data_IF_603630155883
#
_entry.id   IF_603630155883
#
_cell.length_a   1.000
_cell.length_b   1.000
_cell.length_c   1.000
_cell.angle_alpha   90.00
_cell.angle_beta   90.00
_cell.angle_gamma   90.00
#
_symmetry.space_group_name_H-M   'P 1'
#
loop_
_entity.id
_entity.type
_entity.pdbx_description
1 polymer ?
#
# COMPACT_ATOMS: atom_id res chain seq x y z
N UNK A 1 -5.69 3.58 -36.95
CA UNK A 1 -4.04 3.66 -36.29
C UNK A 1 -3.92 2.27 -35.40
N UNK A 2 -2.89 1.40 -35.70
CA UNK A 2 -2.78 -0.19 -35.44
C UNK A 2 -2.05 0.09 -34.55
N UNK A 3 -2.41 0.12 -33.11
CA UNK A 3 -2.25 -0.15 -31.77
C UNK A 3 -0.69 -0.81 -31.58
N UNK A 4 0.55 -1.12 -31.03
CA UNK A 4 1.48 -1.83 -31.34
C UNK A 4 1.09 -2.97 -30.51
N UNK A 5 1.21 -4.33 -30.75
CA UNK A 5 0.68 -5.20 -30.31
C UNK A 5 2.07 -6.23 -29.35
N UNK A 6 1.91 -6.91 -28.20
CA UNK A 6 3.15 -7.21 -27.44
C UNK A 6 3.95 -8.15 -28.17
N UNK A 7 3.62 -8.96 -29.44
CA UNK A 7 4.46 -9.16 -30.30
C UNK A 7 5.09 -8.17 -31.07
N UNK A 8 4.90 -6.90 -31.20
CA UNK A 8 5.95 -6.44 -32.10
C UNK A 8 6.51 -5.94 -31.14
N UNK A 9 6.17 -5.26 -29.59
CA UNK A 9 7.19 -4.97 -28.93
C UNK A 9 8.56 -5.62 -28.38
N UNK A 10 7.56 -6.43 -28.56
CA UNK A 10 9.22 -7.90 -28.34
C UNK A 10 10.11 -7.89 -29.71
N UNK A 11 9.60 -8.15 -30.52
CA UNK A 11 10.33 -8.19 -32.15
C UNK A 11 11.17 -6.75 -31.74
N UNK A 12 10.55 -5.44 -31.52
CA UNK A 12 11.34 -4.55 -31.71
C UNK A 12 12.82 -4.73 -30.31
N UNK A 13 12.51 -5.38 -28.86
CA UNK A 13 13.16 -5.35 -28.27
C UNK A 13 14.73 -6.53 -28.45
N UNK A 14 13.90 -7.69 -29.40
CA UNK A 14 14.44 -8.42 -29.65
C UNK A 14 15.63 -7.98 -30.74
N UNK A 15 15.41 -6.84 -31.65
CA UNK A 15 16.17 -7.00 -32.49
C UNK A 15 16.72 -5.68 -32.26
N UNK A 16 16.43 -5.10 -31.51
CA UNK A 16 17.43 -3.51 -30.67
C UNK A 16 17.66 -3.25 -29.92
N UNK A 17 17.27 -3.67 -28.50
CA UNK A 17 17.63 -3.16 -27.17
C UNK A 17 18.53 -4.72 -26.64
N UNK A 18 18.18 -6.18 -26.92
CA UNK A 18 18.65 -7.06 -26.49
C UNK A 18 20.09 -7.20 -27.18
N UNK A 19 20.35 -7.03 -28.57
CA UNK A 19 21.94 -7.19 -28.47
C UNK A 19 22.82 -6.05 -28.14
N UNK A 20 22.28 -4.97 -27.50
CA UNK A 20 23.20 -3.81 -26.81
C UNK A 20 23.46 -4.44 -25.84
N UNK A 21 22.45 -5.10 -24.86
CA UNK A 21 22.80 -5.77 -23.50
C UNK A 21 24.59 -5.98 -23.26
N UNK A 22 24.95 -6.54 -24.33
CA UNK A 22 26.16 -7.16 -23.93
C UNK A 22 27.35 -5.99 -24.41
N UNK A 23 27.00 -5.16 -24.76
CA UNK A 23 27.93 -4.17 -25.35
C UNK A 23 28.31 -2.88 -24.33
N UNK A 24 26.99 -2.62 -23.61
CA UNK A 24 26.99 -1.37 -22.18
C UNK A 24 27.54 -2.14 -21.20
N UNK A 25 28.70 -1.62 -20.95
CA UNK A 25 29.34 -1.68 -19.24
C UNK A 25 28.96 -0.78 -18.37
N UNK A 26 28.16 0.47 -18.69
CA UNK A 26 27.63 1.36 -17.76
C UNK A 26 26.42 0.64 -16.78
N UNK A 27 26.60 0.80 -15.95
CA UNK A 27 25.20 0.53 -14.84
C UNK A 27 24.04 1.47 -15.57
N UNK A 28 23.92 3.06 -15.88
CA UNK A 28 23.37 3.76 -16.17
C UNK A 28 22.53 3.61 -17.36
N UNK A 29 23.77 2.88 -18.68
CA UNK A 29 22.90 2.90 -19.82
C UNK A 29 22.29 1.53 -19.86
N UNK A 30 22.65 0.09 -18.72
CA UNK A 30 21.52 -1.33 -18.55
C UNK A 30 20.22 -0.46 -18.15
N UNK A 31 20.20 0.00 -16.90
CA UNK A 31 19.24 1.23 -16.57
C UNK A 31 18.08 1.46 -17.39
N UNK A 32 18.96 2.26 -18.11
CA UNK A 32 18.13 2.85 -19.16
C UNK A 32 17.69 1.87 -20.58
N UNK A 33 18.38 1.06 -21.04
CA UNK A 33 17.59 -0.11 -21.93
C UNK A 33 16.60 -1.49 -21.21
N UNK A 34 16.79 -1.25 -20.00
CA UNK A 34 15.84 -1.93 -19.41
C UNK A 34 14.64 -1.21 -19.25
N UNK A 35 14.68 0.33 -18.60
CA UNK A 35 13.64 1.12 -18.87
C UNK A 35 12.79 0.90 -20.07
N UNK A 36 13.88 1.25 -21.18
CA UNK A 36 13.27 1.46 -22.56
C UNK A 36 12.39 0.07 -23.03
N UNK A 37 12.88 -0.78 -22.68
CA UNK A 37 12.25 -2.19 -23.81
C UNK A 37 10.77 -2.36 -22.32
N UNK A 38 11.05 -1.93 -20.81
CA UNK A 38 9.49 -2.09 -20.22
C UNK A 38 8.99 -1.24 -20.84
N UNK A 39 8.72 0.34 -21.00
CA UNK A 39 7.82 1.05 -21.35
C UNK A 39 7.36 0.38 -23.36
N UNK A 40 8.40 -0.21 -24.08
CA UNK A 40 7.90 -0.79 -24.96
C UNK A 40 6.84 -1.62 -24.60
N UNK A 41 6.93 -2.60 -23.75
CA UNK A 41 6.38 -3.75 -23.22
C UNK A 41 4.86 -3.06 -22.73
N UNK A 42 4.78 -1.99 -21.86
CA UNK A 42 3.80 -1.17 -21.36
C UNK A 42 2.95 -0.82 -22.31
N UNK A 43 3.48 -0.42 -23.50
CA UNK A 43 2.83 0.85 -24.79
C UNK A 43 2.59 -0.45 -25.06
N UNK A 44 2.72 -1.57 -25.09
CA UNK A 44 2.37 -2.43 -26.00
C UNK A 44 1.21 -3.87 -25.97
N UNK A 45 1.60 -3.71 -23.91
CA UNK A 45 0.58 -4.05 -23.42
C UNK A 45 -1.40 -4.17 -23.50
N UNK A 46 -1.86 -4.94 -23.53
CA UNK A 46 -3.57 -3.86 -23.36
C UNK A 46 -3.29 -3.66 -21.67
N UNK A 47 -4.34 -3.01 -21.32
CA UNK A 47 -4.64 -1.36 -20.63
C UNK A 47 -4.89 -3.00 -19.54
N UNK A 48 -4.12 -2.34 -17.96
CA UNK A 48 -4.79 -3.66 -17.20
C UNK A 48 -6.07 -3.11 -16.68
N UNK A 49 -6.75 -4.47 -16.42
CA UNK A 49 -8.39 -4.51 -16.19
C UNK A 49 -8.38 -3.99 -15.00
N UNK A 50 -7.56 -4.31 -14.35
CA UNK A 50 -7.70 -3.56 -12.41
C UNK A 50 -5.93 -3.25 -12.08
N UNK A 51 -6.10 -2.54 -11.33
CA UNK A 51 -4.86 -1.44 -10.78
C UNK A 51 -5.51 -0.93 -9.72
N UNK A 52 -3.98 -1.87 -8.54
CA UNK A 52 -4.64 -1.08 -6.85
C UNK A 52 -3.05 -1.54 -5.91
N UNK A 53 -2.64 -0.60 -5.06
CA UNK A 53 -1.53 -0.51 -4.65
C UNK A 53 -1.69 -1.80 -3.31
N UNK A 54 -0.59 -1.96 -2.92
CA UNK A 54 -0.91 -2.42 -1.23
C UNK A 54 0.23 -1.76 -0.60
N UNK A 55 -0.12 -1.00 0.82
CA UNK A 55 0.77 -0.50 1.88
C UNK A 55 0.76 -1.17 3.03
N UNK A 56 1.77 -1.16 3.80
CA UNK A 56 1.51 -1.82 4.75
C UNK A 56 2.44 -1.33 6.21
N UNK A 57 2.82 -1.31 7.21
CA UNK A 57 3.38 -0.68 8.77
C UNK A 57 3.74 0.53 8.41
N UNK A 58 2.49 1.42 8.40
CA UNK A 58 2.60 2.44 8.56
C UNK A 58 3.07 2.85 9.74
N UNK A 59 2.90 2.67 10.84
CA UNK A 59 3.31 2.63 12.40
C UNK A 59 3.31 4.43 12.08
N UNK A 60 2.17 4.89 12.42
CA UNK A 60 1.77 6.53 12.67
C UNK A 60 2.78 7.23 13.67
N UNK A 61 2.80 6.73 14.35
CA UNK A 61 3.42 6.89 15.99
C UNK A 61 4.57 7.76 15.79
N UNK A 62 5.18 7.19 14.56
CA UNK A 62 7.03 8.07 14.83
C UNK A 62 6.54 9.08 13.27
N UNK A 63 7.12 10.25 13.35
CA UNK A 63 6.84 11.24 13.00
C UNK A 63 7.19 11.39 11.41
N UNK A 64 8.82 10.60 11.35
CA UNK A 64 9.27 10.59 10.25
C UNK A 64 8.41 9.05 9.33
N UNK A 65 8.04 8.29 10.20
CA UNK A 65 6.40 7.28 9.03
C UNK A 65 5.65 7.87 8.58
N UNK A 66 4.91 8.90 9.31
CA UNK A 66 3.58 10.29 8.95
C UNK A 66 4.22 11.09 7.08
N UNK A 67 5.54 11.35 7.21
CA UNK A 67 6.31 12.14 6.43
C UNK A 67 6.16 10.86 5.16
N UNK A 68 7.02 9.77 4.81
CA UNK A 68 6.92 8.96 4.58
C UNK A 68 5.61 8.33 3.58
N UNK A 69 5.00 8.06 4.73
CA UNK A 69 3.41 7.53 3.99
C UNK A 69 3.03 8.55 3.27
N UNK A 70 2.73 9.75 3.54
CA UNK A 70 2.44 11.12 3.05
C UNK A 70 3.13 11.03 1.64
N UNK A 71 4.57 10.61 1.68
CA UNK A 71 5.47 10.58 0.20
C UNK A 71 5.03 9.35 -0.92
N UNK A 72 4.69 8.13 0.01
CA UNK A 72 4.24 6.99 -0.94
C UNK A 72 3.05 7.45 -1.41
N UNK A 73 1.99 8.46 -1.01
CA UNK A 73 0.77 8.03 -1.30
C UNK A 73 0.60 9.24 -2.40
N UNK A 74 1.46 10.16 -2.74
CA UNK A 74 1.79 11.25 -3.33
C UNK A 74 2.43 10.73 -4.76
N UNK A 75 3.25 9.75 -4.39
CA UNK A 75 3.93 8.88 -5.37
C UNK A 75 3.30 8.01 -6.10
N UNK A 76 2.71 7.40 -5.49
CA UNK A 76 1.16 6.00 -5.95
C UNK A 76 0.35 7.30 -7.25
N UNK A 77 0.07 8.32 -6.77
CA UNK A 77 -0.92 9.21 -7.19
C UNK A 77 0.20 9.19 -8.77
N UNK A 78 1.20 10.10 -8.25
CA UNK A 78 2.07 10.47 -9.42
C UNK A 78 2.09 9.43 -10.40
N UNK A 79 2.67 8.22 -10.10
CA UNK A 79 2.51 6.94 -11.08
C UNK A 79 1.17 6.41 -11.55
N UNK A 80 -0.25 6.69 -11.00
CA UNK A 80 -1.08 5.87 -11.56
C UNK A 80 -2.64 6.60 -10.90
N UNK A 81 -2.93 8.07 -11.80
CA UNK A 81 -4.12 8.64 -10.83
C UNK A 81 -5.60 8.27 -11.01
N UNK A 82 -5.47 6.84 -11.92
CA UNK A 82 -6.38 6.21 -12.01
C UNK A 82 -6.51 4.74 -11.16
N UNK A 83 -6.11 4.27 -9.95
CA UNK A 83 -6.27 3.38 -9.76
C UNK A 83 -6.95 3.24 -8.94
N UNK A 84 -7.46 1.80 -8.79
CA UNK A 84 -8.99 1.82 -8.62
C UNK A 84 -9.01 1.28 -7.34
N UNK A 85 -8.01 0.88 -6.23
CA UNK A 85 -8.15 0.21 -5.25
C UNK A 85 -6.88 0.47 -4.24
N UNK A 86 -7.25 1.22 -3.05
CA UNK A 86 -5.60 1.12 -2.15
C UNK A 86 -5.93 -0.23 -1.09
N UNK A 87 -4.61 -0.80 -0.63
CA UNK A 87 -4.98 -2.04 0.52
C UNK A 87 -4.03 -1.37 1.14
N UNK A 88 -4.42 -1.54 2.71
CA UNK A 88 -3.43 -0.89 4.36
C UNK A 88 -3.36 -2.43 4.64
N UNK A 89 -2.16 -2.95 4.71
CA UNK A 89 -2.13 -4.18 5.84
C UNK A 89 -1.95 -4.47 6.94
N UNK A 90 -2.41 -3.27 8.02
CA UNK A 90 -2.08 -3.83 9.10
C UNK A 90 -1.33 -2.52 9.60
N UNK A 91 -0.72 -2.63 11.26
CA UNK A 91 0.26 -1.58 11.68
C UNK A 91 0.24 -0.58 11.16
N UNK A 92 -1.05 0.31 11.22
CA UNK A 92 -1.66 1.44 10.87
C UNK A 92 -0.58 2.61 11.82
N UNK A 93 -0.59 1.80 13.01
CA UNK A 93 -0.04 2.33 14.38
C UNK A 93 -0.06 1.99 15.45
N UNK A 94 -0.11 2.63 16.91
CA UNK A 94 0.17 1.49 18.19
C UNK A 94 -1.95 1.47 18.62
N UNK A 95 -2.61 1.57 17.56
CA UNK A 95 -4.05 0.95 18.27
C UNK A 95 -4.13 2.13 18.52
N UNK A 96 -3.82 3.93 18.95
CA UNK A 96 -4.24 4.66 20.19
C UNK A 96 -5.04 5.78 19.09
N UNK A 97 -6.44 5.93 19.91
CA UNK A 97 -7.08 6.88 19.53
C UNK A 97 -6.45 7.96 18.61
N UNK A 98 -5.83 8.64 18.65
CA UNK A 98 -4.75 9.77 18.30
C UNK A 98 -4.18 9.00 16.81
N UNK A 99 -3.83 8.00 16.49
CA UNK A 99 -3.34 7.51 15.53
C UNK A 99 -4.36 7.37 14.71
N UNK A 100 -5.61 6.96 14.61
CA UNK A 100 -6.38 6.60 13.84
C UNK A 100 -7.29 8.43 13.24
N UNK A 101 -7.02 9.16 14.20
CA UNK A 101 -7.42 10.55 14.14
C UNK A 101 -6.28 11.44 12.93
N UNK A 102 -5.20 10.91 13.24
CA UNK A 102 -3.98 11.62 12.73
C UNK A 102 -4.20 10.61 11.25
N UNK A 103 -3.75 9.87 11.22
CA UNK A 103 -4.30 9.04 9.57
C UNK A 103 -5.63 9.21 8.63
N UNK A 104 -6.35 9.02 9.93
CA UNK A 104 -7.88 9.61 8.56
C UNK A 104 -7.38 11.12 8.22
N UNK A 105 -7.17 11.89 8.71
CA UNK A 105 -6.78 12.76 8.33
C UNK A 105 -5.53 13.42 7.20
N UNK A 106 -5.05 12.69 6.95
CA UNK A 106 -3.73 12.45 6.28
C UNK A 106 -4.31 11.85 5.11
N UNK A 107 -4.71 10.62 5.34
CA UNK A 107 -5.83 9.92 3.87
C UNK A 107 -7.18 10.93 3.43
N UNK A 108 -7.77 11.72 4.20
CA UNK A 108 -8.07 12.46 3.59
C UNK A 108 -8.03 13.85 2.60
N UNK A 109 -6.25 13.80 2.95
CA UNK A 109 -5.60 15.45 2.09
C UNK A 109 -4.89 14.74 1.19
N UNK A 110 -4.87 13.25 0.65
CA UNK A 110 -4.26 12.87 -0.56
C UNK A 110 -5.62 12.67 -1.29
N UNK A 111 -5.24 12.59 -2.54
CA UNK A 111 -6.00 12.29 -3.77
C UNK A 111 -5.72 10.93 -3.85
N UNK A 112 -6.71 9.94 -3.63
CA UNK A 112 -6.57 8.28 -3.42
C UNK A 112 -7.47 7.88 -4.19
N UNK A 113 -6.94 6.25 -4.19
CA UNK A 113 -7.83 5.81 -4.91
C UNK A 113 -9.72 5.62 -4.27
N UNK A 114 -10.22 5.23 -5.36
CA UNK A 114 -11.86 5.86 -4.81
C UNK A 114 -12.23 4.80 -3.98
N UNK A 115 -11.61 3.35 -3.31
CA UNK A 115 -11.78 3.01 -2.34
C UNK A 115 -10.59 1.97 -1.45
N UNK A 116 -10.54 2.00 -0.45
CA UNK A 116 -9.41 2.00 0.50
C UNK A 116 -9.73 0.44 1.49
N UNK A 117 -8.93 -0.68 1.85
CA UNK A 117 -8.78 -2.14 2.30
C UNK A 117 -8.33 -2.14 3.29
N UNK A 118 -8.41 -2.26 4.44
CA UNK A 118 -7.64 -2.55 5.58
C UNK A 118 -7.72 -3.86 6.14
N UNK A 119 -6.48 -4.31 6.67
CA UNK A 119 -6.22 -5.63 7.81
C UNK A 119 -5.90 -4.89 8.90
N UNK A 120 -6.03 -5.68 9.55
CA UNK A 120 -5.80 -5.57 11.14
C UNK A 120 -4.19 -5.99 11.67
N UNK A 121 -3.69 -5.15 12.18
CA UNK A 121 -1.98 -6.10 12.45
C UNK A 121 -2.07 -6.09 13.89
N UNK A 122 -0.95 -6.70 14.53
CA UNK A 122 -0.66 -6.99 15.85
C UNK A 122 -0.37 -5.15 16.66
N UNK A 123 -0.02 -4.44 16.01
CA UNK A 123 0.29 -2.59 16.48
C UNK A 123 -1.09 -2.45 16.70
N UNK A 124 -1.71 -2.59 16.23
CA UNK A 124 -3.64 -2.19 16.70
C UNK A 124 -3.73 -2.59 17.88
N UNK A 125 -2.95 -3.87 18.80
CA UNK A 125 -3.13 -3.64 20.69
C UNK A 125 -2.34 -2.83 20.85
N UNK A 126 -1.49 -2.11 20.62
CA UNK A 126 -0.23 -1.80 21.74
C UNK A 126 -0.67 -0.45 22.51
N UNK A 127 -2.00 0.03 22.35
CA UNK A 127 -2.82 0.46 22.99
C UNK A 127 -2.71 0.67 24.85
N UNK A 128 -2.66 -0.97 24.41
CA UNK A 128 -2.64 -2.03 25.99
C UNK A 128 -0.94 -1.74 26.76
N UNK A 129 -0.28 -1.19 25.99
CA UNK A 129 1.14 -0.73 26.88
C UNK A 129 1.49 0.47 27.01
N UNK A 130 0.34 1.67 26.54
CA UNK A 130 0.18 2.76 27.47
C UNK A 130 -1.04 3.06 28.76
N UNK A 131 -0.12 3.69 30.00
CA UNK A 131 -0.88 4.11 30.41
C UNK A 131 -2.39 4.96 30.07
N UNK A 132 -2.65 5.68 31.49
CA UNK A 132 -3.69 6.71 31.42
C UNK A 132 -3.43 8.13 31.07
N UNK A 133 -1.88 8.08 31.11
CA UNK A 133 -1.20 9.87 30.76
C UNK A 133 -1.00 9.17 29.20
N UNK A 134 -0.92 8.35 28.71
CA UNK A 134 -0.32 8.28 26.81
C UNK A 134 1.15 7.50 27.25
N UNK A 135 1.72 7.89 28.66
CA UNK A 135 3.04 7.41 28.22
C UNK A 135 2.86 5.71 28.25
N UNK A 136 4.19 5.08 27.57
CA UNK A 136 4.71 3.76 27.56
C UNK A 136 4.51 3.12 28.87
N UNK A 137 4.29 2.28 29.08
CA UNK A 137 4.18 1.89 30.65
C UNK A 137 3.96 0.17 30.22
N UNK A 138 5.09 -0.35 30.18
CA UNK A 138 4.91 -2.13 29.95
C UNK A 138 4.56 -2.81 31.32
N UNK A 139 5.28 -2.10 32.33
CA UNK A 139 5.16 -3.37 33.53
C UNK A 139 3.72 -2.92 34.18
N UNK A 140 2.67 -2.06 33.50
CA UNK A 140 1.39 -2.43 34.24
C UNK A 140 0.71 -2.79 33.14
N UNK A 141 1.21 -3.16 31.84
CA UNK A 141 -0.09 -4.27 30.83
C UNK A 141 -1.07 -4.95 31.34
N UNK A 142 -2.29 -4.67 30.85
CA UNK A 142 -2.67 -4.15 30.09
C UNK A 142 -3.14 -2.59 29.77
N UNK A 143 -2.68 -1.93 30.86
CA UNK A 143 -3.29 -0.65 31.29
C UNK A 143 -4.50 -0.54 31.27
N UNK A 144 -5.17 -1.41 31.68
CA UNK A 144 -6.97 -1.08 31.55
C UNK A 144 -7.34 -1.49 30.50
N UNK A 145 -6.13 -1.82 28.99
CA UNK A 145 -6.92 -1.89 27.64
C UNK A 145 -7.79 -3.47 27.76
N UNK A 146 -8.43 -3.73 26.09
CA UNK A 146 -8.59 -5.04 26.08
C UNK A 146 -8.46 -5.13 24.44
N UNK A 147 -8.21 -6.42 23.77
CA UNK A 147 -8.46 -6.80 22.96
C UNK A 147 -9.40 -6.20 22.40
N UNK A 148 -10.99 -6.66 22.89
CA UNK A 148 -11.84 -6.11 22.39
C UNK A 148 -12.23 -4.71 22.04
N UNK A 149 -11.79 -3.60 22.72
CA UNK A 149 -11.52 -2.50 22.70
C UNK A 149 -10.59 -1.78 21.69
N UNK A 150 -9.65 -2.16 22.00
CA UNK A 150 -8.92 -2.34 20.31
C UNK A 150 -9.77 -2.37 19.32
N UNK A 151 -9.61 -4.01 19.19
CA UNK A 151 -10.35 -4.64 17.70
C UNK A 151 -11.85 -3.36 17.45
N UNK A 152 -12.58 -2.98 18.18
CA UNK A 152 -13.66 -2.30 18.56
C UNK A 152 -13.47 -0.53 17.64
N UNK A 153 -12.11 -0.13 18.29
CA UNK A 153 -11.30 0.89 17.68
C UNK A 153 -11.12 1.14 16.20
N UNK A 154 -10.31 -0.19 15.85
CA UNK A 154 -10.14 -0.53 14.63
C UNK A 154 -11.58 -0.17 13.28
N UNK A 155 -12.53 -1.08 13.60
CA UNK A 155 -13.60 -1.28 13.44
C UNK A 155 -14.24 -0.23 12.91
N UNK A 156 -14.38 0.82 13.88
CA UNK A 156 -15.00 2.22 14.10
C UNK A 156 -14.04 3.01 13.34
N UNK A 157 -13.14 3.04 13.07
CA UNK A 157 -11.82 3.72 12.21
C UNK A 157 -11.95 3.51 10.55
N UNK A 158 -12.14 1.87 10.49
CA UNK A 158 -11.97 1.62 9.15
C UNK A 158 -13.68 1.14 8.40
N UNK A 159 -14.89 1.42 9.22
CA UNK A 159 -16.13 1.14 9.24
C UNK A 159 -16.46 -0.20 8.79
N UNK A 160 -15.35 -1.27 8.90
CA UNK A 160 -15.68 -2.68 8.35
C UNK A 160 -16.77 -3.65 9.84
N UNK A 161 -17.22 -4.38 9.27
CA UNK A 161 -17.96 -4.44 9.95
C UNK A 161 -17.52 -6.08 11.08
N UNK A 162 -16.50 -6.48 10.48
CA UNK A 162 -15.53 -7.65 11.54
C UNK A 162 -13.99 -7.44 10.78
N UNK A 163 -13.11 -8.00 11.60
CA UNK A 163 -11.95 -8.44 11.44
C UNK A 163 -11.63 -9.18 10.08
N UNK A 164 -12.16 -10.22 9.98
CA UNK A 164 -12.42 -11.22 8.57
C UNK A 164 -13.30 -10.93 7.36
N UNK A 165 -12.63 -10.66 6.71
CA UNK A 165 -13.47 -10.04 5.59
C UNK A 165 -13.32 -10.41 3.91
N UNK A 166 -14.14 -10.55 3.29
CA UNK A 166 -13.70 -11.14 1.50
C UNK A 166 -14.45 -9.38 0.67
N UNK A 167 -13.28 -9.48 -0.31
CA UNK A 167 -13.97 -8.63 -0.86
C UNK A 167 -13.45 -9.03 -2.54
N UNK A 168 -14.55 -9.10 -3.04
CA UNK A 168 -13.99 -9.35 -4.60
C UNK A 168 -13.72 -7.95 -5.56
N UNK A 169 -13.00 -7.86 -5.73
CA UNK A 169 -12.52 -6.50 -6.69
C UNK A 169 -12.87 -6.53 -8.48
N UNK A 170 -13.61 -6.23 -8.85
CA UNK A 170 -13.93 -6.58 -10.56
C UNK A 170 -14.15 -8.23 -11.02
N UNK A 171 -14.62 -8.10 -9.79
CA UNK A 171 -14.70 -10.06 -10.28
C UNK A 171 -13.63 -10.90 -10.46
N UNK A 172 -11.97 -10.57 -10.30
CA UNK A 172 -11.17 -11.26 -10.19
C UNK A 172 -9.98 -11.40 -9.49
N UNK A 173 -10.16 -10.24 -7.88
CA UNK A 173 -9.22 -10.11 -6.74
C UNK A 173 -10.06 -10.11 -5.37
N UNK A 174 -9.08 -11.30 -4.99
CA UNK A 174 -9.61 -11.29 -3.61
C UNK A 174 -8.94 -10.47 -2.66
N UNK A 175 -9.46 -9.46 -1.74
CA UNK A 175 -8.72 -9.16 -0.42
C UNK A 175 -8.99 -9.83 1.25
N UNK A 176 -8.55 -10.59 1.66
CA UNK A 176 -8.76 -11.28 3.08
C UNK A 176 -7.81 -10.77 3.97
N UNK A 177 -9.18 -9.88 5.17
CA UNK A 177 -8.86 -9.93 6.02
C UNK A 177 -8.38 -10.61 6.96
N UNK A 178 -7.11 -10.78 7.68
CA UNK A 178 -6.21 -12.57 8.38
C UNK A 178 -5.47 -12.00 9.49
N UNK A 179 -6.17 -12.09 10.65
CA UNK A 179 -5.18 -11.98 11.94
C UNK A 179 -3.78 -12.45 11.58
N UNK A 180 -2.70 -11.93 11.65
CA UNK A 180 -1.19 -12.20 11.99
C UNK A 180 -1.08 -12.51 13.40
N UNK A 181 -1.11 -13.67 13.70
CA UNK A 181 -0.95 -14.49 14.68
C UNK A 181 0.50 -14.32 15.71
#
# INVERSE_FOLDING_TARGET
MRLLSVKDANKIIEAFLQPRWNFVTSPEEKDELHRLADELRKAAAPAPKLSFAVLSDIQYWDTKAAGKFSAALADLYRLNPELDDLVINGDLGDGRPEDYAKLGALVQNHPLADRIYYTIGNHEFYQAYYNSQGDWAPDSFPNGETDHASIARFLQFTGLSGLYYDRLIQGSFHVSGLRAI
#
